data_IF_955323425363
#
_entry.id   IF_955323425363
#
_cell.length_a   1.000
_cell.length_b   1.000
_cell.length_c   1.000
_cell.angle_alpha   90.00
_cell.angle_beta   90.00
_cell.angle_gamma   90.00
#
_symmetry.space_group_name_H-M   'P 1'
#
loop_
_entity.id
_entity.type
_entity.pdbx_description
1 polymer ?
#
# COMPACT_ATOMS: atom_id res chain seq x y z
N UNK A 1 -7.22 -13.12 -10.41
CA UNK A 1 -6.03 -13.21 -10.37
C UNK A 1 -5.73 -12.70 -8.84
N UNK A 2 -5.16 -13.21 -8.22
CA UNK A 2 -4.40 -12.50 -7.13
C UNK A 2 -3.37 -11.39 -7.04
N UNK A 3 -3.35 -9.95 -6.90
CA UNK A 3 -2.43 -8.92 -6.91
C UNK A 3 -2.44 -8.53 -6.01
N UNK A 4 -0.92 -8.41 -5.92
CA UNK A 4 -0.42 -7.88 -4.27
C UNK A 4 0.19 -6.80 -4.55
N UNK A 5 -0.29 -5.50 -3.83
CA UNK A 5 0.28 -4.13 -4.82
C UNK A 5 1.01 -3.36 -2.83
N UNK A 6 2.47 -3.35 -3.29
CA UNK A 6 3.57 -2.71 -2.09
C UNK A 6 4.12 -1.30 -2.05
N UNK A 7 3.81 -0.16 -1.51
CA UNK A 7 4.37 0.88 -1.22
C UNK A 7 5.07 0.93 -0.14
N UNK A 8 6.56 1.21 -0.41
CA UNK A 8 7.28 1.64 1.04
C UNK A 8 7.26 3.22 1.48
N UNK A 9 6.75 3.97 0.63
CA UNK A 9 6.47 4.94 0.82
C UNK A 9 6.55 5.72 2.22
N UNK A 10 6.79 7.31 2.92
CA UNK A 10 6.81 7.79 3.55
C UNK A 10 5.48 7.74 4.79
N UNK A 11 5.43 7.94 5.74
CA UNK A 11 4.10 7.28 6.37
C UNK A 11 3.32 8.47 6.14
N UNK A 12 3.87 10.16 5.82
CA UNK A 12 2.75 10.94 5.87
C UNK A 12 2.43 11.15 4.20
N UNK A 13 3.01 10.55 3.46
CA UNK A 13 2.86 11.16 1.87
C UNK A 13 1.39 10.01 1.19
N UNK A 14 1.36 11.35 0.38
CA UNK A 14 -0.01 10.38 -0.38
C UNK A 14 0.13 11.45 -1.72
N UNK A 15 0.39 11.14 -2.83
CA UNK A 15 0.73 11.85 -4.31
C UNK A 15 -0.51 11.42 -5.17
N UNK A 16 0.25 11.66 -6.32
CA UNK A 16 -0.22 10.98 -7.40
C UNK A 16 -0.15 9.27 -7.50
N UNK A 17 1.14 9.08 -7.20
CA UNK A 17 1.25 6.99 -7.32
C UNK A 17 0.79 6.48 -6.14
N UNK A 18 0.13 7.06 -5.59
CA UNK A 18 -0.71 6.24 -4.40
C UNK A 18 -1.99 6.16 -4.86
N UNK A 19 -2.71 7.52 -5.36
CA UNK A 19 -3.89 7.62 -5.94
C UNK A 19 -4.08 6.59 -7.34
N UNK A 20 -3.12 6.00 -7.77
CA UNK A 20 -3.08 5.68 -9.17
C UNK A 20 -3.33 4.21 -8.74
N UNK A 21 -2.04 3.97 -7.91
CA UNK A 21 -2.31 2.47 -7.13
C UNK A 21 -3.84 1.80 -6.96
N UNK A 22 -4.35 2.63 -6.10
CA UNK A 22 -6.05 2.49 -5.44
C UNK A 22 -6.55 2.71 -6.71
N UNK A 23 -6.85 3.14 -7.99
CA UNK A 23 -7.80 3.71 -8.78
C UNK A 23 -7.54 2.57 -9.68
N UNK A 24 -6.19 1.86 -9.61
CA UNK A 24 -6.01 0.95 -10.74
C UNK A 24 -6.73 -0.84 -10.11
N UNK A 25 -6.37 -0.98 -8.51
CA UNK A 25 -6.72 -2.00 -7.96
C UNK A 25 -8.23 -1.66 -7.84
N UNK A 26 -9.30 -0.73 -7.50
CA UNK A 26 -10.33 -0.91 -8.29
C UNK A 26 -10.87 -1.12 -9.38
N UNK A 27 -10.35 -0.64 -10.24
CA UNK A 27 -10.79 -1.43 -11.67
C UNK A 27 -10.19 -2.96 -11.71
N UNK A 28 -9.22 -3.07 -11.47
CA UNK A 28 -8.94 -4.45 -10.92
C UNK A 28 -9.80 -5.47 -10.02
N UNK A 29 -10.22 -5.04 -9.24
CA UNK A 29 -11.15 -5.75 -8.39
C UNK A 29 -12.60 -5.92 -9.13
N UNK A 30 -12.77 -4.74 -9.78
CA UNK A 30 -14.47 -5.14 -10.29
C UNK A 30 -14.53 -5.71 -11.88
N UNK A 31 -12.94 -6.57 -12.37
CA UNK A 31 -13.19 -7.42 -13.06
C UNK A 31 -12.53 -8.75 -12.11
N UNK A 32 -12.97 -8.79 -10.89
CA UNK A 32 -12.95 -10.17 -10.19
C UNK A 32 -11.58 -10.59 -9.92
N UNK A 33 -10.35 -9.36 -9.92
CA UNK A 33 -9.17 -9.90 -9.19
C UNK A 33 -9.29 -9.58 -7.64
N UNK A 34 -8.28 -10.65 -7.20
CA UNK A 34 -8.33 -10.38 -6.34
C UNK A 34 -7.51 -9.46 -5.33
N UNK A 35 -7.35 -8.10 -4.95
CA UNK A 35 -6.28 -7.35 -4.32
C UNK A 35 -5.87 -7.19 -2.82
N UNK A 36 -4.34 -7.41 -2.78
CA UNK A 36 -4.15 -7.47 -1.56
C UNK A 36 -3.00 -5.96 -1.17
N UNK A 37 -2.91 -5.03 -0.60
CA UNK A 37 -1.77 -4.13 -0.06
C UNK A 37 -0.95 -4.22 1.00
N UNK A 38 0.17 -3.99 1.07
CA UNK A 38 1.25 -3.90 1.80
C UNK A 38 1.84 -2.31 1.72
N UNK A 39 2.42 -2.31 3.11
CA UNK A 39 2.96 -0.49 3.00
C UNK A 39 3.28 -0.37 4.55
N UNK A 40 4.03 0.66 4.37
CA UNK A 40 4.71 1.28 6.00
C UNK A 40 3.39 1.69 6.33
N UNK A 41 3.54 0.81 7.75
CA UNK A 41 2.44 0.58 8.94
C UNK A 41 2.12 2.27 9.30
N UNK A 42 1.14 2.62 9.93
CA UNK A 42 0.39 3.88 10.06
C UNK A 42 0.57 4.78 8.89
N UNK A 43 1.11 4.46 7.62
CA UNK A 43 0.83 5.17 6.56
C UNK A 43 -0.35 5.85 6.14
N UNK A 44 -0.51 7.21 5.07
CA UNK A 44 -1.89 7.62 4.74
C UNK A 44 -1.87 6.75 3.73
N UNK A 45 -1.18 5.79 2.95
CA UNK A 45 -1.52 5.13 2.17
C UNK A 45 -2.49 4.09 2.57
N UNK A 46 -1.70 3.23 3.85
CA UNK A 46 -2.42 1.85 3.90
C UNK A 46 -4.15 2.45 5.23
N UNK A 47 -3.68 3.45 5.40
CA UNK A 47 -5.17 4.52 6.36
C UNK A 47 -6.41 4.36 5.05
N UNK A 48 -5.85 5.15 3.57
CA UNK A 48 -6.69 5.06 2.48
C UNK A 48 -7.25 3.81 1.99
N UNK A 49 -6.21 3.10 1.26
CA UNK A 49 -6.29 1.89 0.98
C UNK A 49 -7.63 0.87 2.23
N UNK A 50 -7.14 0.96 3.49
CA UNK A 50 -8.20 0.39 4.25
C UNK A 50 -9.70 0.82 3.95
N UNK A 51 -9.63 2.07 4.04
CA UNK A 51 -11.01 2.73 4.11
C UNK A 51 -11.97 2.67 2.78
N UNK A 52 -10.76 2.50 1.44
CA UNK A 52 -11.67 1.72 0.74
C UNK A 52 -12.06 -0.29 0.37
N UNK A 53 -11.66 -0.48 1.89
CA UNK A 53 -12.17 -2.40 1.67
C UNK A 53 -11.11 -2.97 1.44
N UNK A 54 -10.06 -2.48 0.92
CA UNK A 54 -8.75 -3.80 0.58
C UNK A 54 -8.60 -4.56 1.75
N UNK A 55 -8.25 -5.20 1.90
CA UNK A 55 -7.04 -6.44 2.63
C UNK A 55 -5.81 -5.75 2.54
N UNK A 56 -5.24 -5.45 4.28
CA UNK A 56 -4.14 -4.32 4.33
C UNK A 56 -3.53 -5.33 4.88
N UNK A 57 -2.23 -5.23 4.65
CA UNK A 57 -1.11 -6.28 5.53
C UNK A 57 -0.11 -4.62 5.57
N UNK A 58 -0.20 -4.22 7.16
CA UNK A 58 0.76 -3.14 7.63
C UNK A 58 2.13 -3.46 7.87
N UNK A 59 3.71 -2.96 7.47
CA UNK A 59 4.65 -3.38 7.41
C UNK A 59 5.66 -2.70 8.15
N UNK A 60 6.40 -2.96 9.14
CA UNK A 60 7.66 -1.94 9.51
C UNK A 60 8.62 -1.89 8.63
N UNK A 61 8.45 -1.02 7.81
CA UNK A 61 9.19 -0.88 6.90
C UNK A 61 9.97 0.15 7.52
N UNK A 62 11.48 -0.04 7.28
CA UNK A 62 12.21 0.87 7.84
C UNK A 62 13.61 1.25 6.74
N UNK A 63 14.26 2.61 7.33
CA UNK A 63 14.79 2.91 5.67
C UNK A 63 16.19 1.99 5.97
N UNK A 64 16.78 1.90 4.18
CA UNK A 64 17.70 1.13 3.44
C UNK A 64 18.64 1.14 4.30
N UNK A 65 19.22 2.29 5.03
CA UNK A 65 20.44 2.33 5.76
C UNK A 65 19.94 2.86 7.10
N UNK A 66 19.13 1.57 8.01
CA UNK A 66 18.57 2.02 9.29
C UNK A 66 20.39 1.48 10.30
N UNK A 67 20.28 2.18 11.17
CA UNK A 67 20.97 2.00 12.54
C UNK A 67 21.57 0.49 12.66
N UNK A 68 20.69 -0.09 12.66
CA UNK A 68 20.55 -1.51 13.31
C UNK A 68 20.63 -2.46 12.29
N UNK A 69 21.25 -1.90 10.89
CA UNK A 69 21.72 -2.95 9.99
C UNK A 69 22.88 -2.38 9.16
N UNK A 70 23.58 -1.74 9.96
CA UNK A 70 24.81 -1.40 9.62
C UNK A 70 25.82 -1.42 10.60
#
# INVERSE_FOLDING_TARGET
MNIFFLNSIGTQTWGGGEKWMLTLARGLSQRGHQIYFAGRKQSQFINRVSRADFPVFPLNITGDFSPGNI
#
